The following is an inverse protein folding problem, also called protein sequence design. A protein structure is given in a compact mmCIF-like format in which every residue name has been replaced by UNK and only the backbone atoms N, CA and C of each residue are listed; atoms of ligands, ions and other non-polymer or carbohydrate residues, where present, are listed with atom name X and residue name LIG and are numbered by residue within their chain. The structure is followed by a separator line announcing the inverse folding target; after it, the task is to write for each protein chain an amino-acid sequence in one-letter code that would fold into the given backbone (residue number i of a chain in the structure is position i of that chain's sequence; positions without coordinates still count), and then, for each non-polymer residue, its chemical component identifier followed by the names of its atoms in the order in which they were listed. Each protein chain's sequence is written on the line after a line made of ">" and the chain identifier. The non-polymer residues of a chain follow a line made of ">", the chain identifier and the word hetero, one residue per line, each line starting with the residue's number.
data_IF_093320151797
#
_entry.id   IF_093320151797
#
_cell.length_a   1.000
_cell.length_b   1.000
_cell.length_c   1.000
_cell.angle_alpha   90.00
_cell.angle_beta   90.00
_cell.angle_gamma   90.00
#
_symmetry.space_group_name_H-M   'P 1'
#
loop_
_entity.id
_entity.type
_entity.pdbx_description
1 polymer ?
#
# COMPACT_ATOMS: atom_id res chain seq x y z
N UNK A 1 9.32 86.19 -54.23
CA UNK A 1 9.27 85.96 -52.86
C UNK A 1 8.28 84.15 -52.37
N UNK A 2 7.35 84.49 -52.79
CA UNK A 2 6.64 82.62 -52.73
C UNK A 2 7.34 81.89 -52.55
N UNK A 3 8.35 81.41 -53.33
CA UNK A 3 9.23 79.89 -53.09
C UNK A 3 10.05 80.13 -51.82
N UNK A 4 10.60 81.51 -51.39
CA UNK A 4 11.24 81.74 -50.19
C UNK A 4 10.27 81.49 -48.76
N UNK A 5 8.77 81.67 -48.74
CA UNK A 5 8.16 81.66 -48.23
C UNK A 5 7.68 80.01 -47.58
N UNK A 6 7.38 78.65 -49.19
CA UNK A 6 6.92 77.80 -48.95
C UNK A 6 8.39 77.16 -48.51
N UNK A 7 9.84 77.22 -48.67
CA UNK A 7 10.35 76.99 -48.03
C UNK A 7 10.74 76.75 -46.62
N UNK A 8 10.54 78.07 -46.17
CA UNK A 8 10.20 77.86 -44.93
C UNK A 8 9.13 77.10 -44.26
N UNK A 9 8.01 77.24 -44.86
CA UNK A 9 6.85 76.29 -44.72
C UNK A 9 7.10 74.88 -44.48
N UNK A 10 7.88 74.27 -45.31
CA UNK A 10 8.62 73.05 -45.44
C UNK A 10 9.61 72.79 -44.25
N UNK A 11 10.27 73.80 -44.18
CA UNK A 11 11.34 73.45 -43.23
C UNK A 11 10.27 73.38 -41.63
N UNK A 12 9.34 74.22 -41.56
CA UNK A 12 8.75 74.19 -40.20
C UNK A 12 8.04 72.77 -40.19
N UNK A 13 7.84 72.20 -41.25
CA UNK A 13 6.51 71.34 -40.95
C UNK A 13 7.68 69.87 -40.83
N UNK A 14 9.11 69.72 -41.62
CA UNK A 14 10.13 68.65 -41.24
C UNK A 14 10.75 69.31 -40.17
N UNK A 15 10.47 70.21 -39.40
CA UNK A 15 11.07 70.31 -37.73
C UNK A 15 10.49 69.44 -36.83
N UNK A 16 8.79 69.67 -37.32
CA UNK A 16 7.87 69.13 -36.43
C UNK A 16 7.68 67.59 -36.20
N UNK A 17 8.10 67.32 -37.67
CA UNK A 17 7.87 65.65 -37.96
C UNK A 17 8.99 65.07 -37.13
N UNK A 18 10.29 65.68 -37.02
CA UNK A 18 11.13 65.22 -36.54
C UNK A 18 10.96 65.60 -35.00
N UNK A 19 10.27 66.05 -34.23
CA UNK A 19 10.21 66.22 -32.93
C UNK A 19 8.89 65.16 -32.72
N UNK A 20 7.91 64.80 -33.82
CA UNK A 20 7.08 64.33 -33.49
C UNK A 20 7.57 62.42 -33.43
N UNK A 21 8.68 62.39 -34.54
CA UNK A 21 9.11 61.03 -34.46
C UNK A 21 9.73 60.68 -33.34
N UNK A 22 10.32 61.54 -32.67
CA UNK A 22 11.47 61.74 -31.39
C UNK A 22 10.36 61.22 -30.92
N UNK A 23 9.25 61.12 -30.25
CA UNK A 23 8.31 61.67 -29.20
C UNK A 23 7.51 60.43 -29.85
N UNK A 24 7.67 59.95 -30.64
CA UNK A 24 6.64 58.60 -31.02
C UNK A 24 7.62 57.49 -30.63
N UNK A 25 9.06 57.45 -30.66
CA UNK A 25 9.81 56.67 -30.50
C UNK A 25 10.25 56.14 -29.03
N UNK A 26 10.41 56.97 -28.24
CA UNK A 26 9.87 57.42 -27.16
C UNK A 26 8.68 56.47 -26.73
N UNK A 27 7.55 57.24 -26.69
CA UNK A 27 6.28 56.22 -26.24
C UNK A 27 6.47 54.89 -27.08
N UNK A 28 6.61 53.93 -27.92
CA UNK A 28 6.85 53.47 -28.62
C UNK A 28 7.90 52.23 -27.40
N UNK A 29 8.91 53.03 -27.65
CA UNK A 29 10.09 51.67 -26.66
C UNK A 29 9.56 51.93 -25.13
N UNK A 30 8.82 52.94 -24.37
CA UNK A 30 8.26 53.01 -23.35
C UNK A 30 6.68 51.64 -23.54
N UNK A 31 6.31 51.65 -24.28
CA UNK A 31 5.06 50.39 -24.61
C UNK A 31 5.73 49.38 -24.32
N UNK A 32 6.74 49.17 -25.45
CA UNK A 32 7.03 47.89 -25.50
C UNK A 32 7.90 47.14 -24.14
N UNK A 33 8.60 47.86 -23.65
CA UNK A 33 9.01 47.76 -22.29
C UNK A 33 8.07 47.54 -21.16
N UNK A 34 7.16 47.97 -20.79
CA UNK A 34 6.58 47.77 -20.01
C UNK A 34 5.41 46.57 -20.56
N UNK A 35 4.89 46.39 -21.64
CA UNK A 35 4.81 44.51 -22.08
C UNK A 35 5.46 43.60 -21.57
N UNK A 36 6.57 43.89 -22.01
CA UNK A 36 7.54 42.60 -21.74
C UNK A 36 7.15 42.41 -20.49
N UNK A 37 7.98 44.07 -19.49
CA UNK A 37 8.33 43.55 -18.16
C UNK A 37 7.27 43.21 -17.69
N UNK A 38 5.53 43.34 -18.37
CA UNK A 38 4.28 42.16 -17.32
C UNK A 38 4.31 41.28 -17.45
N UNK A 39 5.21 40.64 -19.20
CA UNK A 39 5.37 39.35 -19.51
C UNK A 39 6.31 38.61 -18.47
N UNK A 40 7.75 38.97 -18.11
CA UNK A 40 8.51 38.59 -17.41
C UNK A 40 8.15 38.40 -16.40
N UNK A 41 7.45 39.67 -15.46
CA UNK A 41 6.94 39.07 -14.44
C UNK A 41 5.98 37.87 -14.14
N UNK A 42 4.80 37.69 -15.13
CA UNK A 42 3.96 37.09 -15.08
C UNK A 42 4.71 35.37 -15.32
N UNK A 43 5.78 35.07 -16.30
CA UNK A 43 6.56 33.86 -16.45
C UNK A 43 7.45 33.48 -15.08
N UNK A 44 7.91 34.48 -14.73
CA UNK A 44 8.59 34.94 -13.15
C UNK A 44 7.39 34.51 -12.08
N UNK A 45 6.06 34.62 -11.90
CA UNK A 45 5.30 34.04 -11.15
C UNK A 45 4.79 32.67 -11.16
N UNK A 46 5.01 32.14 -12.60
CA UNK A 46 4.71 31.25 -12.84
C UNK A 46 5.80 30.33 -12.59
N UNK A 47 6.88 30.00 -13.04
CA UNK A 47 8.09 29.49 -13.14
C UNK A 47 8.58 29.76 -10.92
N UNK A 48 8.64 30.33 -10.29
CA UNK A 48 7.99 30.53 -8.64
C UNK A 48 6.84 29.48 -8.41
N UNK A 49 5.63 29.14 -8.98
CA UNK A 49 5.07 28.36 -8.60
C UNK A 49 4.93 27.00 -9.15
N UNK A 50 5.76 26.55 -10.66
CA UNK A 50 6.28 25.87 -10.64
C UNK A 50 7.28 25.29 -9.55
N UNK A 51 8.16 25.87 -9.36
CA UNK A 51 9.19 25.08 -8.50
C UNK A 51 8.96 24.84 -6.80
N UNK A 52 7.45 25.27 -6.36
CA UNK A 52 7.31 24.74 -5.32
C UNK A 52 6.32 23.61 -5.41
N UNK A 53 5.11 23.28 -6.89
CA UNK A 53 4.71 22.27 -6.76
C UNK A 53 5.85 20.88 -7.36
N UNK A 54 7.04 21.58 -7.63
CA UNK A 54 7.89 20.31 -7.93
C UNK A 54 8.67 19.58 -6.58
N UNK A 55 9.12 20.87 -5.62
CA UNK A 55 9.06 20.40 -4.31
C UNK A 55 8.42 19.83 -3.58
N UNK A 56 7.03 20.05 -3.41
CA UNK A 56 5.88 19.56 -2.53
C UNK A 56 5.68 17.90 -3.67
N UNK A 57 5.90 17.69 -5.11
CA UNK A 57 5.98 16.56 -5.30
C UNK A 57 7.07 15.84 -4.98
N UNK A 58 8.23 16.19 -4.90
CA UNK A 58 9.55 15.67 -4.28
C UNK A 58 9.37 15.34 -2.76
N UNK A 59 8.96 15.81 -1.92
CA UNK A 59 8.36 15.65 -0.73
C UNK A 59 7.76 14.49 0.04
N UNK A 60 6.69 14.52 -1.19
CA UNK A 60 5.76 13.14 -1.08
C UNK A 60 6.34 11.85 -2.06
N UNK A 61 7.04 12.08 -2.53
CA UNK A 61 7.94 10.82 -3.47
C UNK A 61 8.76 10.33 -2.45
N UNK A 62 9.58 11.26 -1.31
CA UNK A 62 10.86 10.93 -0.16
C UNK A 62 9.56 9.89 0.34
N UNK A 63 8.86 10.60 1.19
CA UNK A 63 7.50 10.00 2.40
C UNK A 63 7.16 8.59 1.68
N UNK A 64 6.48 8.38 0.03
CA UNK A 64 5.97 7.05 -0.31
C UNK A 64 7.06 6.55 -0.35
N UNK A 65 8.25 6.75 -0.61
CA UNK A 65 9.46 5.60 -0.98
C UNK A 65 9.85 4.96 0.69
N UNK A 66 9.59 6.22 1.89
CA UNK A 66 9.96 5.24 3.20
C UNK A 66 8.83 4.46 3.28
N UNK A 67 7.74 5.20 3.20
CA UNK A 67 6.26 3.57 3.47
C UNK A 67 6.68 2.39 2.47
N UNK A 68 7.28 2.37 1.53
CA UNK A 68 7.07 1.42 0.33
C UNK A 68 8.71 0.37 0.85
N UNK A 69 9.21 1.10 1.51
CA UNK A 69 10.83 0.67 2.40
C UNK A 69 10.06 0.02 3.48
N UNK A 70 9.06 0.54 4.20
CA UNK A 70 8.59 -0.02 5.76
C UNK A 70 7.93 -1.22 5.19
N UNK A 71 6.93 -1.28 4.26
CA UNK A 71 6.26 -2.20 3.72
C UNK A 71 7.28 -3.99 3.42
N UNK A 72 8.33 -3.33 2.67
CA UNK A 72 8.93 -4.28 2.51
C UNK A 72 9.68 -5.10 2.94
N UNK A 73 9.97 -4.24 4.36
CA UNK A 73 10.42 -4.64 5.84
C UNK A 73 9.01 -5.62 6.08
N UNK A 74 8.15 -5.41 6.42
CA UNK A 74 7.07 -5.80 7.10
C UNK A 74 6.60 -7.53 6.44
N UNK A 75 6.37 -7.61 4.93
CA UNK A 75 6.28 -8.03 3.95
C UNK A 75 7.62 -9.51 4.73
N UNK A 76 8.65 -9.19 4.62
CA UNK A 76 9.90 -9.63 5.33
C UNK A 76 9.50 -10.19 6.41
N UNK A 77 9.44 -9.65 7.93
CA UNK A 77 8.76 -10.32 8.66
C UNK A 77 7.52 -11.28 8.62
N UNK A 78 6.92 -11.28 8.05
CA UNK A 78 5.11 -11.75 7.65
C UNK A 78 5.65 -13.18 7.09
N UNK A 79 6.41 -13.42 5.58
CA UNK A 79 7.43 -14.50 5.34
C UNK A 79 7.99 -15.26 6.16
N UNK A 80 9.05 -14.99 7.56
CA UNK A 80 9.19 -15.61 8.21
C UNK A 80 8.62 -15.93 9.37
N UNK A 81 7.47 -15.32 9.50
CA UNK A 81 6.52 -15.85 10.75
C UNK A 81 5.96 -17.11 10.32
N UNK A 82 5.47 -16.83 8.82
CA UNK A 82 4.74 -17.93 7.93
C UNK A 82 5.50 -19.41 7.97
N UNK A 83 6.68 -19.05 7.32
CA UNK A 83 7.77 -20.24 7.35
C UNK A 83 7.86 -20.84 8.55
N UNK A 84 8.49 -19.98 9.88
CA UNK A 84 8.33 -20.91 11.10
C UNK A 84 7.21 -21.34 11.79
N UNK A 85 5.78 -20.87 11.84
CA UNK A 85 4.79 -21.71 11.82
C UNK A 85 4.30 -22.50 10.87
N UNK A 86 4.75 -22.82 9.42
CA UNK A 86 4.57 -24.04 8.87
C UNK A 86 5.94 -25.26 9.27
N UNK A 87 6.85 -25.22 9.54
CA UNK A 87 7.48 -25.94 10.04
C UNK A 87 7.20 -26.65 11.01
N UNK A 88 6.47 -25.68 12.23
CA UNK A 88 6.11 -26.02 13.64
C UNK A 88 5.10 -26.88 13.53
N UNK A 89 4.00 -26.19 12.33
CA UNK A 89 2.81 -27.38 11.94
C UNK A 89 2.81 -28.94 11.27
N UNK A 90 4.00 -28.69 10.72
CA UNK A 90 4.47 -30.06 9.98
C UNK A 90 5.06 -30.76 11.01
N UNK A 91 5.98 -30.55 12.16
CA UNK A 91 6.52 -30.89 13.17
C UNK A 91 4.90 -31.79 14.02
N UNK A 92 4.22 -30.52 14.16
CA UNK A 92 3.08 -30.79 15.38
C UNK A 92 2.53 -32.42 15.02
N UNK A 93 2.01 -31.78 13.28
CA UNK A 93 1.42 -33.03 12.24
C UNK A 93 2.14 -34.45 12.18
N UNK A 94 3.40 -34.35 12.30
CA UNK A 94 4.18 -35.22 12.43
C UNK A 94 4.14 -35.93 13.61
N UNK A 95 4.58 -35.67 14.76
CA UNK A 95 4.57 -36.18 16.24
C UNK A 95 3.22 -36.85 15.94
N UNK A 96 1.88 -35.79 15.90
CA UNK A 96 0.62 -36.32 15.96
C UNK A 96 0.43 -37.62 15.59
N UNK A 97 0.58 -37.86 13.99
CA UNK A 97 0.71 -39.40 13.25
C UNK A 97 1.31 -40.26 14.30
N UNK A 98 3.00 -39.99 14.75
CA UNK A 98 3.74 -40.81 15.13
C UNK A 98 2.50 -41.88 16.65
N UNK A 99 2.37 -40.65 17.10
CA UNK A 99 1.80 -40.65 18.41
C UNK A 99 0.05 -41.34 18.08
N UNK A 100 -0.52 -41.31 17.18
CA UNK A 100 -1.82 -41.89 16.68
C UNK A 100 -1.28 -43.15 15.85
N UNK A 101 -0.32 -43.94 15.40
CA UNK A 101 0.08 -44.40 15.40
C UNK A 101 0.58 -45.87 16.11
N UNK A 102 1.49 -45.58 17.56
CA UNK A 102 1.47 -45.92 18.37
C UNK A 102 0.31 -46.42 19.55
N UNK A 103 -0.91 -45.59 19.22
CA UNK A 103 -1.86 -45.63 20.01
C UNK A 103 -3.13 -46.41 19.20
N UNK A 104 -3.14 -46.53 18.29
CA UNK A 104 -3.72 -47.62 17.08
C UNK A 104 -2.93 -49.30 17.10
N UNK A 105 -1.84 -49.50 17.50
CA UNK A 105 -0.70 -50.82 17.49
C UNK A 105 -1.46 -50.89 19.35
N UNK A 106 -0.86 -49.94 19.83
CA UNK A 106 -1.57 -50.43 21.66
C UNK A 106 -3.16 -50.95 21.62
N UNK A 107 -3.83 -50.17 21.05
CA UNK A 107 -5.53 -50.35 21.01
C UNK A 107 -5.92 -51.84 20.24
N UNK A 108 -4.77 -52.00 19.07
CA UNK A 108 -4.93 -53.73 18.36
C UNK A 108 -4.53 -54.80 19.16
N UNK A 109 -3.44 -54.45 20.48
CA UNK A 109 -3.01 -55.73 21.05
C UNK A 109 -4.17 -55.74 22.06
N UNK A 110 -4.78 -54.51 22.98
CA UNK A 110 -5.65 -54.77 23.75
C UNK A 110 -6.98 -55.38 23.22
N UNK A 111 -7.36 -54.82 22.24
CA UNK A 111 -8.44 -55.83 21.57
C UNK A 111 -8.39 -56.97 21.62
N UNK A 112 -7.00 -58.00 20.99
CA UNK A 112 -6.36 -58.74 20.93
C UNK A 112 -6.94 -59.83 21.91
N UNK A 113 -6.40 -59.13 23.08
CA UNK A 113 -6.43 -59.94 24.62
C UNK A 113 -7.96 -59.55 24.54
N UNK A 114 -8.89 -58.75 25.14
CA UNK A 114 -10.29 -58.92 24.93
C UNK A 114 -11.15 -59.56 24.21
N UNK A 115 -10.47 -60.08 22.95
CA UNK A 115 -11.29 -61.16 22.15
C UNK A 115 -10.74 -62.82 22.81
N UNK A 116 -9.53 -62.64 23.10
CA UNK A 116 -9.16 -63.96 24.21
C UNK A 116 -9.80 -64.33 25.87
N UNK A 117 -10.06 -63.36 26.44
CA UNK A 117 -10.71 -62.95 27.52
C UNK A 117 -11.91 -62.32 27.78
N UNK A 118 -12.59 -63.55 28.39
CA UNK A 118 -14.09 -63.40 29.09
C UNK A 118 -14.52 -61.98 29.93
N UNK A 119 -13.42 -62.22 30.54
CA UNK A 119 -13.35 -61.47 31.99
C UNK A 119 -12.58 -59.75 31.75
N UNK A 120 -12.79 -59.27 31.04
CA UNK A 120 -12.23 -57.98 30.51
C UNK A 120 -13.21 -57.13 31.19
N UNK A 121 -12.12 -55.65 32.25
CA UNK A 121 -12.98 -54.71 32.40
C UNK A 121 -13.14 -53.90 31.13
N UNK A 122 -14.61 -53.14 31.72
CA UNK A 122 -15.60 -52.05 31.34
C UNK A 122 -14.94 -51.14 30.24
N UNK A 123 -13.43 -50.70 31.26
CA UNK A 123 -12.45 -49.63 30.42
C UNK A 123 -11.88 -50.36 29.71
N UNK A 124 -11.51 -51.61 29.66
CA UNK A 124 -10.49 -52.23 28.49
C UNK A 124 -11.64 -52.36 27.05
N UNK A 125 -12.33 -52.60 27.29
CA UNK A 125 -13.94 -52.67 26.32
C UNK A 125 -14.01 -51.41 25.57
N UNK A 126 -13.73 -50.29 26.52
CA UNK A 126 -14.08 -49.08 25.85
C UNK A 126 -13.41 -48.52 25.27
N UNK A 127 -11.36 -48.84 25.65
CA UNK A 127 -10.61 -48.39 25.21
C UNK A 127 -10.37 -48.92 23.69
N UNK A 128 -10.82 -50.21 23.35
CA UNK A 128 -10.64 -51.28 22.46
C UNK A 128 -11.48 -50.79 20.90
N UNK A 129 -12.87 -50.14 22.02
CA UNK A 129 -13.39 -49.44 20.61
C UNK A 129 -13.65 -48.28 20.50
N UNK A 130 -12.48 -47.30 21.00
CA UNK A 130 -12.43 -45.88 20.85
C UNK A 130 -12.17 -45.56 19.57
N UNK A 131 -12.64 -44.32 19.19
CA UNK A 131 -12.16 -43.97 17.76
C UNK A 131 -11.13 -43.03 18.08
N UNK A 132 -10.60 -43.37 17.57
CA UNK A 132 -8.77 -42.70 17.92
C UNK A 132 -8.91 -41.55 16.83
N UNK A 133 -9.65 -41.79 15.56
CA UNK A 133 -9.69 -39.98 14.26
C UNK A 133 -10.26 -38.93 15.33
N UNK A 134 -11.35 -39.41 15.93
CA UNK A 134 -12.04 -37.61 16.52
C UNK A 134 -10.68 -37.16 17.51
N UNK A 135 -9.66 -37.67 17.59
CA UNK A 135 -8.88 -37.07 18.95
C UNK A 135 -7.77 -36.14 17.90
N UNK A 136 -7.57 -36.51 16.32
CA UNK A 136 -6.96 -35.73 15.53
C UNK A 136 -7.60 -34.97 14.55
N UNK A 137 -8.58 -35.14 14.62
CA UNK A 137 -9.58 -34.36 13.30
C UNK A 137 -9.29 -33.03 14.03
N UNK A 138 -8.90 -32.08 13.10
CA UNK A 138 -8.88 -30.47 13.40
C UNK A 138 -10.43 -29.74 13.10
N UNK A 139 -10.35 -29.31 13.98
CA UNK A 139 -11.79 -28.28 13.55
C UNK A 139 -12.16 -27.69 12.39
N UNK A 140 -13.52 -27.91 12.02
CA UNK A 140 -13.59 -27.50 10.41
C UNK A 140 -13.27 -27.11 9.78
N UNK A 141 -12.50 -25.67 10.52
CA UNK A 141 -12.39 -24.33 9.98
C UNK A 141 -11.25 -24.57 8.80
N UNK A 142 -11.34 -24.90 7.92
CA UNK A 142 -11.16 -25.23 6.74
C UNK A 142 -11.61 -24.02 5.59
N UNK A 143 -13.12 -23.69 5.62
CA UNK A 143 -13.37 -22.87 4.79
C UNK A 143 -12.99 -21.15 5.22
N UNK A 144 -11.84 -20.85 4.69
CA UNK A 144 -10.81 -18.90 4.92
C UNK A 144 -12.35 -18.58 4.43
N UNK A 145 -12.74 -17.85 5.01
CA UNK A 145 -13.51 -16.56 4.64
C UNK A 145 -12.55 -15.58 4.01
N UNK A 146 -12.43 -15.21 2.22
CA UNK A 146 -12.15 -15.06 1.72
C UNK A 146 -12.98 -13.24 1.96
N UNK A 147 -11.78 -12.52 3.04
CA UNK A 147 -12.84 -11.03 3.21
C UNK A 147 -12.83 -10.34 1.68
N UNK A 148 -14.28 -9.69 1.71
CA UNK A 148 -14.17 -8.99 0.65
C UNK A 148 -13.57 -7.41 -0.10
N UNK A 149 -12.54 -7.28 1.41
CA UNK A 149 -12.65 -5.55 1.35
C UNK A 149 -10.99 -5.80 2.60
N UNK A 150 -10.46 -4.33 2.50
CA UNK A 150 -9.24 -4.20 3.64
C UNK A 150 -10.37 -4.21 4.62
N UNK A 151 -9.49 -4.42 5.57
CA UNK A 151 -9.97 -4.65 7.22
C UNK A 151 -8.98 -3.56 7.58
N UNK A 152 -9.62 -2.55 8.93
CA UNK A 152 -8.37 -1.82 9.05
C UNK A 152 -8.92 -1.65 10.74
N UNK A 153 -9.28 -2.62 11.06
CA UNK A 153 -9.70 -2.81 12.55
C UNK A 153 -9.01 -4.28 13.07
N UNK A 154 -8.73 -4.24 14.57
CA UNK A 154 -7.87 -5.49 14.97
C UNK A 154 -8.17 -6.60 13.96
N UNK A 155 -7.05 -7.14 13.83
CA UNK A 155 -7.02 -8.56 13.08
C UNK A 155 -7.76 -9.69 13.87
N UNK A 156 -9.09 -9.65 13.82
CA UNK A 156 -9.51 -11.19 14.43
C UNK A 156 -9.64 -12.02 13.24
N UNK A 157 -8.47 -12.95 13.59
CA UNK A 157 -8.40 -14.26 12.50
C UNK A 157 -9.54 -15.15 12.70
N UNK A 158 -10.88 -14.93 12.28
CA UNK A 158 -11.63 -15.57 11.90
C UNK A 158 -11.55 -16.89 11.01
N UNK A 159 -11.55 -17.99 11.68
CA UNK A 159 -10.92 -18.96 9.98
C UNK A 159 -12.15 -19.71 9.94
N UNK A 160 -13.31 -19.76 10.02
CA UNK A 160 -14.58 -19.93 9.51
C UNK A 160 -15.82 -18.82 9.82
N UNK A 161 -16.87 -19.53 9.55
CA UNK A 161 -18.35 -18.81 9.45
C UNK A 161 -18.48 -19.06 10.89
N UNK A 162 -18.30 -20.39 11.64
CA UNK A 162 -18.75 -20.93 13.13
C UNK A 162 -17.48 -20.21 13.88
N UNK A 163 -16.75 -19.34 13.84
CA UNK A 163 -14.94 -18.55 14.25
C UNK A 163 -15.50 -17.24 14.16
N UNK A 164 -16.35 -16.47 12.89
CA UNK A 164 -17.11 -15.45 12.89
C UNK A 164 -17.60 -14.38 14.44
N UNK A 165 -16.58 -12.88 14.55
CA UNK A 165 -17.13 -12.75 15.88
C UNK A 165 -16.57 -12.97 17.38
N UNK A 166 -15.83 -14.24 16.86
CA UNK A 166 -15.15 -14.35 18.31
C UNK A 166 -14.24 -13.43 18.22
N UNK A 167 -13.87 -13.15 19.60
CA UNK A 167 -12.49 -12.01 19.95
C UNK A 167 -11.35 -13.50 20.04
N UNK A 168 -10.59 -13.61 19.14
CA UNK A 168 -9.19 -14.58 19.47
C UNK A 168 -8.47 -13.33 20.46
N UNK A 169 -8.41 -13.04 21.63
CA UNK A 169 -6.90 -12.77 22.10
C UNK A 169 -6.13 -13.13 21.79
N UNK A 170 -4.81 -12.76 21.04
CA UNK A 170 -3.33 -12.89 21.34
C UNK A 170 -3.31 -12.20 22.74
N UNK A 171 -2.62 -13.53 23.24
CA UNK A 171 -1.90 -13.21 24.17
C UNK A 171 -0.22 -12.92 23.79
#
# INVERSE_FOLDING_TARGET
>A
MALKKQLDEVKSELELERKLNVELKQLMVATISDELQGQVQALTEDKIRLAHRVQEFSEKLVSENELVDQLRIDRDVWKCKFLAQSIRTDELTYRSEVLVGMLRDAQRIVRSVCDTNAVTNADTRYFATLDLQSLVSRSPCEERIRRKGPNYENVTISCCRNCCGREIQLL
#
